data_IF_842693765560
#
_entry.id   IF_842693765560
#
_cell.length_a   1.000
_cell.length_b   1.000
_cell.length_c   1.000
_cell.angle_alpha   90.00
_cell.angle_beta   90.00
_cell.angle_gamma   90.00
#
_symmetry.space_group_name_H-M   'P 1'
#
loop_
_entity.id
_entity.type
_entity.pdbx_description
1 polymer ?
#
# COMPACT_ATOMS: atom_id res chain seq x y z
N UNK A 1 -19.34 -16.89 14.96
CA UNK A 1 -19.29 -17.41 13.82
C UNK A 1 -19.09 -16.46 12.78
N UNK A 2 -19.72 -15.24 12.67
CA UNK A 2 -19.43 -14.52 12.06
C UNK A 2 -18.23 -13.44 12.28
N UNK A 3 -17.36 -13.60 13.27
CA UNK A 3 -16.20 -13.19 13.75
C UNK A 3 -15.17 -13.31 12.71
N UNK A 4 -15.09 -14.78 12.84
CA UNK A 4 -13.78 -15.49 12.60
C UNK A 4 -13.86 -15.42 11.30
N UNK A 5 -14.79 -15.16 10.29
CA UNK A 5 -14.84 -15.08 8.76
C UNK A 5 -14.15 -13.42 8.87
N UNK A 6 -14.68 -12.74 9.52
CA UNK A 6 -13.98 -11.40 9.46
C UNK A 6 -12.66 -10.93 9.99
N UNK A 7 -11.97 -12.34 10.47
CA UNK A 7 -10.98 -12.21 11.00
C UNK A 7 -9.97 -12.49 9.82
N UNK A 8 -10.28 -13.23 9.21
CA UNK A 8 -9.98 -14.01 8.20
C UNK A 8 -9.77 -13.01 7.00
N UNK A 9 -10.70 -12.11 6.77
CA UNK A 9 -10.70 -11.64 5.84
C UNK A 9 -10.13 -10.58 5.91
N UNK A 10 -9.51 -10.36 7.37
CA UNK A 10 -8.48 -8.57 6.98
C UNK A 10 -7.25 -9.28 6.68
N UNK A 11 -6.54 -10.18 6.21
CA UNK A 11 -5.54 -10.95 6.02
C UNK A 11 -5.57 -10.94 4.71
N UNK A 12 -6.46 -10.98 4.32
CA UNK A 12 -6.42 -11.22 2.15
C UNK A 12 -6.59 -9.68 1.79
N UNK A 13 -6.88 -9.00 2.39
CA UNK A 13 -7.39 -7.47 2.27
C UNK A 13 -5.70 -6.58 2.98
N UNK A 14 -5.24 -7.54 3.87
CA UNK A 14 -3.69 -6.91 3.95
C UNK A 14 -2.29 -7.07 3.25
N UNK A 15 -2.70 -8.38 2.27
CA UNK A 15 -2.15 -9.01 1.63
C UNK A 15 -2.03 -7.97 -0.20
N UNK A 16 -3.70 -7.59 0.02
CA UNK A 16 -3.86 -7.01 -1.58
C UNK A 16 -3.45 -5.52 -1.57
N UNK A 17 -3.47 -4.69 0.05
CA UNK A 17 -2.79 -3.58 0.02
C UNK A 17 -1.22 -3.48 -0.35
N UNK A 18 -0.54 -4.68 0.75
CA UNK A 18 0.89 -4.66 0.61
C UNK A 18 1.44 -4.90 -0.70
N UNK A 19 0.50 -5.73 -1.83
CA UNK A 19 0.81 -5.91 -2.82
C UNK A 19 0.88 -4.39 -3.89
N UNK A 20 -0.08 -3.80 -3.41
CA UNK A 20 -0.29 -2.36 -4.15
C UNK A 20 1.04 -1.73 -3.74
N UNK A 21 1.23 -1.80 -2.03
CA UNK A 21 2.32 -0.87 -1.80
C UNK A 21 3.76 -1.21 -2.59
N UNK A 22 3.94 -2.51 -2.78
CA UNK A 22 5.41 -2.95 -2.91
C UNK A 22 5.57 -2.85 -5.25
N UNK A 23 3.71 -2.25 -5.75
CA UNK A 23 4.00 -1.78 -7.02
C UNK A 23 4.40 -0.64 -6.91
N UNK A 24 4.08 0.64 -5.68
CA UNK A 24 4.16 1.97 -6.33
C UNK A 24 5.41 1.80 -5.89
N UNK A 25 6.24 1.27 -4.95
CA UNK A 25 7.55 1.77 -4.39
C UNK A 25 8.81 1.27 -5.69
N UNK A 26 8.06 0.42 -6.20
CA UNK A 26 9.14 -0.03 -7.94
C UNK A 26 8.74 0.44 -8.67
N UNK A 27 7.96 1.63 -8.80
CA UNK A 27 7.34 2.19 -9.82
C UNK A 27 7.15 3.78 -9.63
N UNK A 28 7.36 3.93 -9.10
CA UNK A 28 6.78 5.83 -8.27
C UNK A 28 8.42 6.54 -8.37
N UNK A 29 8.25 7.82 -8.83
CA UNK A 29 7.06 8.21 -9.36
C UNK A 29 6.81 8.43 -10.72
N UNK A 30 7.85 7.84 -11.76
CA UNK A 30 7.50 7.81 -12.63
C UNK A 30 8.07 6.98 -13.67
N UNK A 31 8.52 5.48 -13.06
CA UNK A 31 8.50 4.10 -14.20
C UNK A 31 7.85 3.07 -14.00
N UNK A 32 5.76 3.59 -14.69
CA UNK A 32 5.37 3.37 -14.53
C UNK A 32 4.45 2.81 -16.38
N UNK A 33 4.56 1.64 -16.35
CA UNK A 33 4.39 1.26 -17.54
C UNK A 33 3.21 1.76 -18.63
N UNK A 34 3.30 1.91 -19.86
CA UNK A 34 2.59 1.99 -21.01
C UNK A 34 1.71 0.91 -21.08
N UNK A 35 0.34 1.02 -21.00
CA UNK A 35 -0.55 -0.16 -21.42
C UNK A 35 -1.94 0.18 -22.72
N UNK A 36 -1.22 -0.30 -23.50
CA UNK A 36 -1.76 0.29 -25.05
C UNK A 36 -3.22 0.23 -25.10
N UNK A 37 -4.00 -0.77 -24.20
CA UNK A 37 -5.04 -0.49 -24.45
C UNK A 37 -6.00 0.50 -23.84
N UNK A 38 -5.38 1.02 -22.48
CA UNK A 38 -6.18 1.78 -21.52
C UNK A 38 -5.67 3.55 -22.47
N UNK A 39 -6.94 4.20 -21.93
CA UNK A 39 -6.96 5.24 -22.41
C UNK A 39 -6.22 6.19 -21.69
N UNK A 40 -5.40 7.39 -22.05
CA UNK A 40 -4.68 8.19 -21.37
C UNK A 40 -5.28 8.72 -19.44
N UNK A 41 -6.33 8.78 -19.42
CA UNK A 41 -6.96 8.86 -18.06
C UNK A 41 -6.76 7.60 -17.09
N UNK A 42 -6.53 6.97 -17.68
CA UNK A 42 -6.77 5.13 -17.26
C UNK A 42 -5.22 4.72 -16.98
N UNK A 43 -4.23 5.24 -17.69
CA UNK A 43 -2.94 4.98 -17.71
C UNK A 43 -2.22 4.40 -16.24
N UNK A 44 -1.71 3.53 -15.86
CA UNK A 44 -0.61 3.73 -14.28
C UNK A 44 0.44 5.08 -14.34
N UNK A 45 0.34 5.60 -13.36
CA UNK A 45 0.94 7.09 -12.73
C UNK A 45 1.20 6.96 -11.64
N UNK A 46 1.78 8.15 -11.51
CA UNK A 46 1.61 8.69 -9.52
C UNK A 46 0.10 8.58 -9.25
N UNK A 47 -0.54 9.35 -9.84
CA UNK A 47 -1.82 9.83 -9.07
C UNK A 47 -2.70 8.62 -9.01
N UNK A 48 -2.76 8.05 -10.33
CA UNK A 48 -3.49 6.27 -10.17
C UNK A 48 -3.81 5.56 -9.28
N UNK A 49 -1.86 5.74 -9.23
CA UNK A 49 -1.36 4.35 -8.32
C UNK A 49 -1.74 4.49 -6.73
N UNK A 50 -1.39 5.75 -6.43
CA UNK A 50 -1.92 6.13 -5.11
C UNK A 50 -3.15 6.73 -4.68
N UNK A 51 -3.85 6.69 -5.73
CA UNK A 51 -5.85 6.32 -5.55
C UNK A 51 -6.01 5.22 -5.32
N UNK A 52 -5.48 4.49 -5.94
CA UNK A 52 -5.52 2.28 -5.56
C UNK A 52 -5.50 2.06 -4.56
N UNK A 53 -3.82 2.82 -4.63
CA UNK A 53 -3.52 2.18 -2.96
C UNK A 53 -3.97 2.93 -1.65
N UNK A 54 -4.39 4.08 -1.83
CA UNK A 54 -5.59 4.90 -0.64
C UNK A 54 -6.90 3.74 -0.63
N UNK A 55 -7.21 2.98 -1.28
CA UNK A 55 -8.25 2.43 -1.60
C UNK A 55 -7.86 1.25 -0.82
N UNK A 56 -7.24 0.38 -1.36
CA UNK A 56 -6.96 -0.82 -0.54
C UNK A 56 -6.44 -0.43 0.67
N UNK A 57 -6.02 0.28 1.25
CA UNK A 57 -5.88 0.55 2.29
C UNK A 57 -6.84 1.07 3.39
N UNK A 58 -7.37 1.36 2.69
CA UNK A 58 -9.14 2.26 3.25
C UNK A 58 -10.40 0.83 3.41
N UNK A 59 -9.89 -0.55 2.91
CA UNK A 59 -10.32 -1.62 2.42
C UNK A 59 -9.40 -2.33 3.56
N UNK A 60 -8.55 -2.67 4.07
CA UNK A 60 -7.95 -3.00 5.11
C UNK A 60 -8.29 -3.10 6.50
N UNK A 61 -8.28 -1.20 6.07
CA UNK A 61 -8.29 -1.18 7.42
C UNK A 61 -9.75 -1.31 8.52
N UNK A 62 -11.07 -1.21 7.38
CA UNK A 62 -12.39 -1.67 7.39
C UNK A 62 -12.13 -2.94 8.22
N UNK A 63 -11.44 -3.92 7.95
CA UNK A 63 -11.62 -5.18 8.19
C UNK A 63 -10.44 -4.94 9.34
N UNK A 64 -9.45 -4.66 9.62
CA UNK A 64 -8.24 -4.80 10.67
C UNK A 64 -8.82 -4.05 11.88
N UNK A 65 -9.28 -2.35 11.66
CA UNK A 65 -9.91 -2.18 12.78
C UNK A 65 -9.08 -1.05 12.91
N UNK A 66 -8.81 0.22 13.34
CA UNK A 66 -8.49 1.22 13.18
C UNK A 66 -7.59 1.60 14.63
N UNK A 67 -5.95 2.28 14.33
CA UNK A 67 -5.32 2.46 16.04
C UNK A 67 -4.58 3.19 15.77
N UNK A 68 -3.80 3.58 16.60
CA UNK A 68 -2.62 4.54 16.66
C UNK A 68 -1.51 4.16 14.79
N UNK A 69 -1.57 2.99 15.31
CA UNK A 69 -0.87 2.35 14.06
C UNK A 69 -0.83 2.70 12.78
N UNK A 70 -2.41 2.24 12.37
CA UNK A 70 -2.96 2.52 11.32
C UNK A 70 -2.93 4.12 10.97
N UNK A 71 -3.15 5.34 11.66
CA UNK A 71 -2.76 6.79 11.40
C UNK A 71 -1.62 6.65 11.39
N UNK A 72 -0.42 6.21 11.66
CA UNK A 72 1.00 6.28 11.16
C UNK A 72 0.45 5.53 10.04
N UNK A 73 0.42 4.68 9.35
CA UNK A 73 0.87 3.93 8.44
C UNK A 73 0.19 5.04 7.14
N UNK A 74 -1.01 5.73 7.34
CA UNK A 74 -1.79 6.42 6.91
C UNK A 74 -1.15 7.72 6.49
N UNK A 75 -0.74 8.39 7.66
CA UNK A 75 0.35 9.39 7.01
C UNK A 75 1.66 9.06 6.61
N UNK A 76 2.14 7.96 6.34
CA UNK A 76 3.31 7.68 5.84
C UNK A 76 2.98 7.77 4.56
N UNK A 77 2.09 6.91 4.08
CA UNK A 77 1.23 7.23 2.41
C UNK A 77 1.18 8.31 2.27
N UNK A 78 0.36 9.10 2.37
CA UNK A 78 0.40 10.39 2.23
C UNK A 78 1.50 11.50 2.19
N UNK A 79 2.32 11.18 2.98
CA UNK A 79 3.94 11.82 3.51
C UNK A 79 4.87 11.73 2.02
N UNK A 80 4.86 10.22 2.07
CA UNK A 80 5.41 9.49 0.13
C UNK A 80 5.18 10.21 -0.50
N UNK A 81 3.69 10.65 -0.72
CA UNK A 81 3.15 11.32 -2.28
C UNK A 81 3.48 12.36 -2.52
N UNK A 82 3.48 13.41 -1.06
CA UNK A 82 3.73 14.79 -1.72
C UNK A 82 5.20 14.71 -1.48
N UNK A 83 6.28 14.40 -0.85
CA UNK A 83 7.72 13.82 -1.51
C UNK A 83 7.44 13.72 -2.69
N UNK A 84 6.92 12.38 -3.48
CA UNK A 84 7.49 12.65 -5.11
C UNK A 84 6.61 13.80 -5.86
N UNK A 85 5.59 14.17 -5.44
CA UNK A 85 4.99 15.67 -5.98
C UNK A 85 5.96 16.92 -6.27
N UNK A 86 6.77 16.79 -4.81
CA UNK A 86 7.60 17.82 -4.53
C UNK A 86 9.36 17.09 -5.43
N UNK A 87 9.18 16.59 -6.36
CA UNK A 87 11.00 16.00 -6.80
C UNK A 87 11.70 15.35 -6.03
N UNK A 88 11.14 14.64 -4.84
CA UNK A 88 12.53 14.72 -3.69
C UNK A 88 11.66 12.86 -4.11
N UNK A 89 12.65 11.94 -4.93
CA UNK A 89 12.63 11.13 -5.51
C UNK A 89 12.75 9.63 -4.20
N UNK A 90 14.15 10.37 -3.79
CA UNK A 90 14.43 9.06 -3.18
C UNK A 90 14.17 9.43 -1.69
N UNK A 91 13.57 10.60 -1.18
CA UNK A 91 13.28 10.74 -0.06
C UNK A 91 11.63 9.66 0.39
N UNK A 92 10.74 10.40 -1.02
CA UNK A 92 10.17 9.26 -1.05
C UNK A 92 9.85 7.68 -1.03
N UNK A 93 11.01 7.12 -1.88
CA UNK A 93 11.01 5.75 -1.99
C UNK A 93 11.18 5.71 -0.23
N UNK A 94 12.33 5.70 0.14
CA UNK A 94 12.62 5.98 1.39
C UNK A 94 11.49 5.55 2.27
N UNK A 95 10.46 6.71 2.45
CA UNK A 95 9.20 6.76 3.33
C UNK A 95 8.45 5.64 3.15
N UNK A 96 8.38 5.27 1.91
CA UNK A 96 7.76 3.86 1.05
C UNK A 96 7.76 2.69 1.62
N UNK A 97 9.77 2.38 1.78
CA UNK A 97 10.43 1.72 2.15
C UNK A 97 9.81 1.12 3.79
N UNK A 98 10.48 2.81 4.59
CA UNK A 98 10.47 2.07 5.97
C UNK A 98 9.03 1.53 6.13
N UNK A 99 7.99 2.44 5.59
CA UNK A 99 6.28 1.69 6.27
C UNK A 99 6.46 0.29 5.76
N UNK A 100 6.34 0.07 4.46
CA UNK A 100 6.78 -1.24 3.91
C UNK A 100 8.04 -2.47 4.81
N UNK A 101 8.80 -2.07 5.28
CA UNK A 101 9.45 -2.86 6.60
C UNK A 101 8.66 -2.94 7.42
N UNK A 102 8.46 -1.29 8.04
CA UNK A 102 7.55 -1.85 9.32
C UNK A 102 6.03 -2.62 9.45
N UNK A 103 5.77 -2.49 8.23
CA UNK A 103 4.44 -3.75 7.74
C UNK A 103 4.69 -4.94 7.98
N UNK A 104 5.80 -5.37 7.11
CA UNK A 104 6.59 -6.81 7.70
C UNK A 104 6.94 -7.30 8.91
N UNK A 105 7.61 -6.16 9.57
CA UNK A 105 7.63 -6.59 11.25
C UNK A 105 6.55 -7.01 11.85
N UNK A 106 5.17 -5.92 11.45
CA UNK A 106 4.05 -6.16 12.22
C UNK A 106 3.45 -7.48 11.70
N UNK A 107 3.67 -8.16 10.64
CA UNK A 107 2.34 -9.17 10.28
C UNK A 107 3.44 -10.11 9.30
N UNK A 108 4.53 -9.58 8.39
CA UNK A 108 5.03 -10.48 7.55
C UNK A 108 5.45 -11.78 7.85
N UNK A 109 6.27 -11.59 9.10
CA UNK A 109 6.20 -13.19 9.93
C UNK A 109 5.32 -14.03 9.93
N UNK A 110 4.35 -13.66 10.75
CA UNK A 110 3.00 -14.61 10.35
C UNK A 110 2.96 -15.08 9.05
N UNK A 111 2.66 -14.22 8.06
CA UNK A 111 2.36 -14.66 6.74
C UNK A 111 3.28 -15.61 6.13
N UNK A 112 4.62 -15.71 6.58
CA UNK A 112 5.19 -16.82 5.93
C UNK A 112 5.19 -18.34 6.79
N UNK A 113 5.12 -17.69 8.42
CA UNK A 113 5.22 -18.92 9.09
C UNK A 113 4.06 -19.54 8.46
N UNK A 114 2.76 -19.46 8.12
CA UNK A 114 2.10 -20.09 7.96
C UNK A 114 1.95 -20.35 6.42
N UNK A 115 2.79 -20.35 6.25
CA UNK A 115 2.80 -20.82 4.71
C UNK A 115 3.20 -21.80 4.49
N UNK A 116 3.48 -22.59 5.36
CA UNK A 116 3.51 -23.44 5.26
C UNK A 116 2.97 -24.39 5.57
#
# INVERSE_FOLDING_TARGET
MIVGVHVADWRHKFGVFRDSLAYVMGRAPDQFPVVDYLPPEKQPNLENSYEDLRKEFRVFIEAYGESPDTAKWSEAIEESYGLFKCGEKLAGKKRLNALYNELWTTFGVEDNGQDD
#
